data_IF_324245774138
#
_entry.id   IF_324245774138
#
_cell.length_a   1.000
_cell.length_b   1.000
_cell.length_c   1.000
_cell.angle_alpha   90.00
_cell.angle_beta   90.00
_cell.angle_gamma   90.00
#
_symmetry.space_group_name_H-M   'P 1'
#
loop_
_entity.id
_entity.type
_entity.pdbx_description
1 polymer ?
#
# COMPACT_ATOMS: atom_id res chain seq x y z
N UNK A 1 -7.26 -13.69 -2.57
CA UNK A 1 -7.20 -14.55 -1.67
C UNK A 1 -6.07 -13.53 -0.62
N UNK A 2 -6.31 -12.92 0.57
CA UNK A 2 -5.37 -12.46 1.27
C UNK A 2 -4.83 -12.99 2.40
N UNK A 3 -3.91 -12.80 2.30
CA UNK A 3 -2.77 -13.65 3.46
C UNK A 3 -1.93 -12.62 4.33
N UNK A 4 -1.87 -12.93 5.27
CA UNK A 4 -0.60 -11.94 5.96
C UNK A 4 0.42 -13.09 6.51
N UNK A 5 1.69 -13.21 6.97
CA UNK A 5 2.68 -13.63 7.27
C UNK A 5 3.18 -13.10 8.14
N UNK A 6 3.54 -13.47 9.66
CA UNK A 6 4.21 -13.01 10.74
C UNK A 6 5.33 -13.85 11.60
N UNK A 7 6.51 -12.99 11.13
CA UNK A 7 7.67 -13.89 12.04
C UNK A 7 8.30 -12.80 12.89
N UNK A 8 8.44 -13.62 14.09
CA UNK A 8 8.99 -13.38 15.31
C UNK A 8 10.15 -12.75 15.09
N UNK A 9 10.76 -11.65 14.88
CA UNK A 9 12.46 -11.68 14.50
C UNK A 9 13.05 -11.62 16.03
N UNK A 10 12.14 -11.66 17.14
CA UNK A 10 12.97 -11.18 18.33
C UNK A 10 13.20 -12.86 19.21
N UNK A 11 13.86 -13.03 20.06
CA UNK A 11 14.55 -13.83 20.82
C UNK A 11 13.47 -14.63 22.31
N UNK A 12 12.09 -14.01 21.86
CA UNK A 12 11.37 -14.21 23.13
C UNK A 12 9.70 -14.67 22.61
N UNK A 13 8.97 -15.20 22.87
CA UNK A 13 7.89 -15.71 22.30
C UNK A 13 6.91 -14.32 22.69
N UNK A 14 6.16 -13.85 21.56
CA UNK A 14 5.25 -12.93 21.24
C UNK A 14 3.52 -12.62 20.94
N UNK A 15 2.60 -12.19 22.08
CA UNK A 15 1.38 -12.22 21.43
C UNK A 15 1.17 -11.31 20.82
N UNK A 16 0.74 -11.78 19.38
CA UNK A 16 -0.15 -10.82 18.04
C UNK A 16 -1.55 -10.82 17.90
N UNK A 17 -1.39 -9.42 18.06
CA UNK A 17 -3.30 -9.28 17.83
C UNK A 17 -3.07 -8.38 16.54
N UNK A 18 -4.46 -8.67 15.78
CA UNK A 18 -4.98 -7.48 14.52
C UNK A 18 -5.55 -6.87 15.07
N UNK A 19 -6.16 -5.77 14.27
CA UNK A 19 -6.89 -4.93 14.11
C UNK A 19 -7.43 -4.20 12.40
N UNK A 20 -8.40 -4.13 12.61
CA UNK A 20 -8.71 -3.63 11.06
C UNK A 20 -8.48 -1.80 11.25
N UNK A 21 -8.37 -1.23 10.23
CA UNK A 21 -8.33 0.63 10.52
C UNK A 21 -9.32 0.89 8.93
N UNK A 22 -9.65 1.65 9.53
CA UNK A 22 -11.02 2.34 8.58
C UNK A 22 -9.87 2.99 7.75
N UNK A 23 -10.51 2.91 6.06
CA UNK A 23 -9.27 3.35 5.33
C UNK A 23 -9.74 5.18 5.11
N UNK A 24 -10.70 5.51 5.34
CA UNK A 24 -11.05 6.97 5.19
C UNK A 24 -10.59 7.66 6.54
N UNK A 25 -10.57 7.05 8.08
CA UNK A 25 -11.09 8.15 9.05
C UNK A 25 -9.32 7.84 9.48
N UNK A 26 -9.15 6.48 8.94
CA UNK A 26 -7.48 6.06 10.10
C UNK A 26 -7.58 5.32 11.29
N UNK A 27 -9.52 5.36 12.08
CA UNK A 27 -9.44 4.82 13.00
C UNK A 27 -8.99 3.22 12.97
N UNK A 28 -8.47 2.88 14.13
CA UNK A 28 -8.78 1.63 14.47
C UNK A 28 -9.69 1.16 15.25
N UNK A 29 -10.33 0.05 14.47
CA UNK A 29 -11.28 -1.28 15.13
C UNK A 29 -10.69 -1.91 16.35
N UNK A 30 -11.86 -2.49 17.22
CA UNK A 30 -11.17 -3.39 18.15
C UNK A 30 -10.13 -4.18 17.82
N UNK A 31 -9.20 -4.58 18.76
CA UNK A 31 -8.09 -5.50 18.41
C UNK A 31 -8.57 -6.92 19.15
N UNK A 32 -8.33 -8.15 17.62
CA UNK A 32 -8.24 -9.49 17.94
C UNK A 32 -6.87 -10.19 18.15
N UNK A 33 -7.00 -11.00 18.80
CA UNK A 33 -6.11 -11.98 19.41
C UNK A 33 -5.46 -13.26 17.99
N UNK A 34 -4.60 -12.84 17.13
CA UNK A 34 -4.44 -14.05 16.45
C UNK A 34 -3.42 -15.31 17.08
N UNK A 35 -2.65 -15.18 17.56
CA UNK A 35 -1.95 -15.71 19.00
C UNK A 35 -1.34 -15.45 19.97
N UNK A 36 -1.41 -16.19 20.88
CA UNK A 36 -1.48 -15.79 22.20
C UNK A 36 -0.28 -16.01 22.69
N UNK A 37 1.05 -16.78 21.72
CA UNK A 37 2.60 -16.52 21.80
C UNK A 37 3.08 -17.47 20.41
N UNK A 38 3.55 -16.45 19.72
CA UNK A 38 4.11 -16.92 18.69
C UNK A 38 5.58 -16.90 19.08
N UNK A 39 5.91 -18.22 19.04
CA UNK A 39 7.82 -18.66 19.73
C UNK A 39 8.70 -17.63 18.77
N UNK A 40 9.97 -17.55 19.83
CA UNK A 40 10.91 -16.89 19.04
C UNK A 40 11.34 -17.43 17.78
N UNK A 41 11.66 -16.50 16.75
CA UNK A 41 12.66 -17.07 15.41
C UNK A 41 11.32 -17.86 14.65
N UNK A 42 9.74 -17.94 14.83
CA UNK A 42 8.37 -18.47 14.53
C UNK A 42 8.05 -17.62 13.54
N UNK A 43 7.57 -18.24 12.35
CA UNK A 43 6.87 -17.93 10.91
C UNK A 43 5.43 -18.36 11.28
N UNK A 44 4.45 -17.91 11.00
CA UNK A 44 2.83 -18.19 10.58
C UNK A 44 2.51 -17.46 9.99
N UNK A 45 1.29 -18.22 8.82
CA UNK A 45 0.49 -17.76 7.61
C UNK A 45 -1.07 -17.58 8.06
N UNK A 46 -1.06 -16.43 8.08
CA UNK A 46 -2.68 -16.19 8.32
C UNK A 46 -3.41 -16.07 7.22
N UNK A 47 -4.87 -16.62 6.85
CA UNK A 47 -5.42 -16.36 5.89
C UNK A 47 -7.01 -15.57 6.21
N UNK A 48 -7.52 -15.35 5.74
CA UNK A 48 -8.36 -14.01 5.74
C UNK A 48 -9.96 -14.55 6.72
N UNK A 49 -9.61 -15.78 6.76
CA UNK A 49 -10.75 -17.43 7.41
C UNK A 49 -10.28 -17.27 8.91
N UNK A 50 -8.94 -16.70 9.05
CA UNK A 50 -8.38 -17.01 10.53
C UNK A 50 -8.20 -15.47 11.45
N UNK A 51 -7.99 -14.16 10.80
CA UNK A 51 -8.10 -13.02 10.98
C UNK A 51 -9.58 -12.33 11.11
N UNK A 52 -10.76 -12.72 10.18
CA UNK A 52 -12.11 -12.19 10.47
C UNK A 52 -12.76 -12.82 11.69
N UNK A 53 -12.57 -14.16 11.92
CA UNK A 53 -12.98 -14.89 13.40
C UNK A 53 -11.99 -13.71 14.80
N UNK A 54 -11.03 -13.43 14.66
CA UNK A 54 -10.23 -12.70 15.46
C UNK A 54 -10.89 -11.59 15.43
N UNK A 55 -11.13 -10.84 14.77
CA UNK A 55 -11.50 -9.21 14.31
C UNK A 55 -12.98 -9.20 15.28
N UNK A 56 -14.14 -10.41 15.45
CA UNK A 56 -15.28 -10.48 15.31
C UNK A 56 -16.15 -9.97 14.65
N UNK A 57 -15.75 -10.13 12.65
CA UNK A 57 -16.38 -9.21 12.60
C UNK A 57 -16.02 -10.01 10.55
N UNK A 58 -16.57 -9.84 9.64
CA UNK A 58 -16.99 -10.25 8.25
C UNK A 58 -16.14 -8.94 7.16
N UNK A 59 -15.31 -9.27 6.77
CA UNK A 59 -14.56 -8.05 5.83
C UNK A 59 -15.77 -8.31 4.50
N UNK A 60 -16.20 -6.65 4.04
CA UNK A 60 -16.87 -6.99 2.96
C UNK A 60 -16.44 -7.20 1.85
N UNK A 61 -16.69 -7.99 0.80
CA UNK A 61 -15.88 -8.11 -0.62
C UNK A 61 -16.05 -7.21 -1.41
N UNK A 62 -14.94 -6.47 -1.89
CA UNK A 62 -14.60 -5.68 -2.51
C UNK A 62 -14.18 -4.39 -1.90
N UNK A 63 -14.22 -4.50 -0.75
CA UNK A 63 -13.41 -3.87 0.35
C UNK A 63 -12.06 -3.98 0.37
N UNK A 64 -11.34 -2.54 0.98
CA UNK A 64 -10.08 -2.50 0.77
C UNK A 64 -9.57 -2.19 2.00
N UNK A 65 -9.66 -3.28 3.46
CA UNK A 65 -9.38 -3.30 4.24
C UNK A 65 -7.96 -2.75 4.74
N UNK A 66 -7.68 -1.96 5.62
CA UNK A 66 -5.86 -1.98 6.07
C UNK A 66 -6.44 -2.74 7.56
N UNK A 67 -4.97 -3.37 7.41
CA UNK A 67 -4.77 -4.22 8.82
C UNK A 67 -3.59 -3.70 9.76
N UNK A 68 -3.61 -3.55 10.72
CA UNK A 68 -2.55 -3.38 12.01
C UNK A 68 -2.38 -4.37 12.57
N UNK A 69 -1.18 -5.11 12.28
CA UNK A 69 -0.41 -6.51 13.04
C UNK A 69 0.06 -5.52 13.98
N UNK A 70 -0.31 -6.17 15.82
CA UNK A 70 1.05 -5.70 16.34
C UNK A 70 1.74 -6.98 17.31
N UNK A 71 2.42 -6.46 18.12
CA UNK A 71 3.01 -7.45 19.22
C UNK A 71 4.02 -6.68 20.14
N UNK A 72 4.06 -6.81 21.19
CA UNK A 72 4.88 -7.01 22.42
C UNK A 72 6.40 -6.75 21.70
N UNK A 73 7.04 -7.99 21.18
CA UNK A 73 8.32 -7.94 20.53
C UNK A 73 8.98 -7.74 18.40
N UNK A 74 9.78 -7.53 18.87
CA UNK A 74 10.11 -7.05 17.02
C UNK A 74 9.40 -8.45 16.69
N UNK A 75 8.91 -7.94 15.49
CA UNK A 75 8.03 -8.81 14.68
C UNK A 75 8.52 -8.18 12.90
N UNK A 76 8.47 -9.03 12.13
CA UNK A 76 8.55 -8.58 10.68
C UNK A 76 7.04 -9.25 10.08
N UNK A 77 5.86 -8.60 9.08
CA UNK A 77 5.18 -8.64 8.64
C UNK A 77 4.95 -8.75 7.00
N UNK A 78 4.59 -9.31 6.30
CA UNK A 78 4.38 -9.47 5.03
C UNK A 78 3.03 -9.78 4.56
N UNK A 79 2.66 -9.35 3.59
CA UNK A 79 0.95 -9.53 3.03
C UNK A 79 0.96 -9.97 1.84
N UNK A 80 0.66 -11.36 1.37
CA UNK A 80 0.48 -11.76 0.26
C UNK A 80 -1.30 -11.61 -0.56
N UNK A 81 -1.41 -11.13 -2.15
CA UNK A 81 -2.85 -11.50 -2.62
C UNK A 81 -2.46 -12.62 -3.91
N UNK A 82 -3.36 -13.61 -3.39
CA UNK A 82 -3.55 -14.08 -4.83
C UNK A 82 -4.35 -13.85 -5.49
N UNK A 83 -4.65 -14.34 -7.00
CA UNK A 83 -6.01 -14.38 -7.84
C UNK A 83 -6.28 -15.58 -8.64
N UNK A 84 -7.50 -16.01 -9.03
CA UNK A 84 -7.50 -17.28 -9.09
C UNK A 84 -6.58 -17.86 -10.46
N UNK A 85 -6.03 -16.91 -10.88
CA UNK A 85 -4.35 -17.44 -12.19
C UNK A 85 -3.41 -17.44 -11.67
N UNK A 86 -3.27 -18.18 -9.41
CA UNK A 86 -2.24 -18.19 -9.10
C UNK A 86 -1.48 -17.36 -8.54
N UNK A 87 -1.38 -16.30 -9.32
CA UNK A 87 -0.27 -14.99 -8.64
C UNK A 87 -0.35 -14.54 -7.59
N UNK A 88 0.66 -14.70 -7.01
CA UNK A 88 0.87 -14.17 -5.60
C UNK A 88 1.43 -12.81 -5.79
N UNK A 89 0.88 -11.82 -5.46
CA UNK A 89 1.89 -10.33 -5.19
C UNK A 89 1.93 -10.06 -3.18
N UNK A 90 3.24 -9.78 -3.45
CA UNK A 90 3.96 -9.37 -1.74
C UNK A 90 3.70 -8.02 -1.63
N UNK A 91 2.68 -7.60 -0.74
CA UNK A 91 2.77 -5.92 -0.57
C UNK A 91 3.61 -5.73 0.78
N UNK A 92 4.94 -5.96 0.71
CA UNK A 92 5.83 -5.50 1.41
C UNK A 92 6.85 -4.48 1.31
N UNK A 93 6.69 -3.56 -0.06
CA UNK A 93 7.80 -2.51 -0.28
C UNK A 93 6.77 -1.46 -0.30
N UNK A 94 6.35 -0.52 0.92
CA UNK A 94 6.20 0.41 0.94
C UNK A 94 7.56 1.67 1.39
N UNK A 95 7.40 2.68 0.17
CA UNK A 95 8.28 3.74 0.92
C UNK A 95 7.74 4.55 1.72
N UNK A 96 8.46 5.12 2.42
CA UNK A 96 8.13 5.90 3.41
C UNK A 96 8.98 7.75 3.16
N UNK A 97 8.65 8.23 3.69
CA UNK A 97 9.40 9.93 3.49
C UNK A 97 7.95 10.71 2.87
N UNK A 98 8.71 12.34 3.35
CA UNK A 98 7.90 13.50 2.41
C UNK A 98 8.06 13.42 1.16
N UNK A 99 9.18 12.83 0.59
CA UNK A 99 9.39 12.78 -0.43
C UNK A 99 9.70 11.53 -1.24
N UNK A 100 8.75 10.98 -2.00
CA UNK A 100 8.94 9.52 -2.48
C UNK A 100 8.62 9.58 -3.64
N UNK A 101 9.97 8.64 -4.74
CA UNK A 101 9.77 8.33 -6.18
C UNK A 101 9.47 7.02 -6.59
N UNK A 102 8.22 7.21 -7.06
CA UNK A 102 7.86 5.66 -7.79
C UNK A 102 8.41 5.43 -8.88
N UNK A 103 9.04 4.29 -9.08
CA UNK A 103 10.29 4.09 -10.06
C UNK A 103 9.22 3.82 -11.51
N UNK A 104 8.59 3.05 -11.10
CA UNK A 104 7.56 3.40 -12.69
C UNK A 104 6.21 3.54 -13.00
N UNK A 105 5.29 4.09 -13.53
CA UNK A 105 4.28 4.33 -13.85
C UNK A 105 3.69 4.24 -14.85
N UNK A 106 2.80 3.86 -15.31
CA UNK A 106 1.99 3.44 -16.79
C UNK A 106 0.93 4.59 -16.79
N UNK A 107 1.40 5.16 -17.76
CA UNK A 107 0.04 6.27 -18.63
C UNK A 107 -1.43 5.63 -18.55
N UNK A 108 -2.56 6.38 -18.56
CA UNK A 108 -4.03 5.88 -18.59
C UNK A 108 -3.99 5.87 -19.53
N UNK A 109 -3.53 6.34 -21.04
CA UNK A 109 -3.61 5.68 -22.19
C UNK A 109 -3.99 4.66 -22.56
N UNK A 110 -3.24 3.33 -21.92
CA UNK A 110 -2.88 2.17 -21.98
C UNK A 110 -4.18 1.26 -20.94
N UNK A 111 -4.72 2.12 -20.67
CA UNK A 111 -5.71 1.15 -19.64
C UNK A 111 -6.51 0.96 -20.68
N UNK A 112 -7.07 1.32 -21.69
CA UNK A 112 -8.07 0.33 -23.22
C UNK A 112 -7.06 -1.00 -23.24
N UNK A 113 -6.04 -1.03 -23.29
CA UNK A 113 -4.77 -2.57 -23.87
C UNK A 113 -5.18 -3.30 -22.54
N UNK A 114 -5.64 -2.86 -21.20
CA UNK A 114 -6.07 -3.96 -19.85
C UNK A 114 -4.73 -3.41 -19.03
N UNK A 115 -4.09 -2.50 -19.51
CA UNK A 115 -2.71 -1.60 -17.98
C UNK A 115 -3.57 -0.94 -17.35
N UNK A 116 -3.01 -0.92 -16.09
CA UNK A 116 -3.49 0.12 -15.27
C UNK A 116 -2.56 0.23 -14.10
N UNK A 117 -1.87 1.40 -13.60
CA UNK A 117 -1.53 1.99 -12.53
C UNK A 117 -2.38 2.53 -11.52
N UNK A 118 -1.71 2.03 -10.18
CA UNK A 118 -2.36 2.80 -9.02
C UNK A 118 -1.41 3.22 -7.86
N UNK A 119 -1.92 4.27 -7.48
CA UNK A 119 -0.87 4.52 -6.17
C UNK A 119 -1.70 4.90 -4.66
N UNK A 120 -1.24 3.87 -4.26
CA UNK A 120 -1.79 3.94 -2.09
C UNK A 120 -0.75 5.00 -1.80
N UNK A 121 -1.39 6.04 -0.63
CA UNK A 121 -0.64 6.70 -0.14
C UNK A 121 -1.70 6.67 1.10
N UNK A 122 -0.60 6.49 2.17
CA UNK A 122 -1.10 6.01 3.59
C UNK A 122 -0.54 7.11 4.82
N UNK A 123 -1.16 8.07 5.48
CA UNK A 123 -0.47 8.81 6.09
C UNK A 123 -0.47 8.26 7.61
N UNK A 124 1.09 8.05 7.71
CA UNK A 124 1.33 7.07 8.89
C UNK A 124 1.92 8.05 10.33
N UNK A 125 1.66 9.27 9.75
CA UNK A 125 1.56 10.29 10.88
C UNK A 125 0.63 10.53 11.48
N UNK A 126 0.68 11.26 13.06
CA UNK A 126 -0.59 12.02 14.11
C UNK A 126 -1.20 13.13 13.61
N UNK A 127 -1.02 14.08 12.73
CA UNK A 127 -1.69 15.36 11.57
C UNK A 127 -1.77 14.42 10.52
N UNK A 128 -3.03 15.35 10.08
CA UNK A 128 -3.25 15.08 8.78
C UNK A 128 -2.21 15.80 7.52
N UNK A 129 -1.74 15.52 6.32
CA UNK A 129 -1.10 15.92 5.79
C UNK A 129 -1.29 16.26 4.14
N UNK A 130 -1.06 17.44 3.82
CA UNK A 130 -1.13 17.66 2.25
C UNK A 130 -0.11 16.74 1.21
N UNK A 131 -1.19 15.70 0.22
CA UNK A 131 0.05 15.28 -0.17
C UNK A 131 -0.25 16.04 -2.17
N UNK A 132 0.59 15.79 -2.71
CA UNK A 132 1.12 16.46 -4.27
C UNK A 132 1.73 15.58 -5.12
N UNK A 133 1.38 15.50 -6.12
CA UNK A 133 2.03 14.72 -7.19
C UNK A 133 2.92 15.62 -8.43
N UNK A 134 3.86 14.71 -8.91
CA UNK A 134 4.71 15.30 -9.67
C UNK A 134 5.42 14.23 -11.22
N UNK A 135 4.94 14.24 -12.04
CA UNK A 135 5.68 14.12 -13.27
C UNK A 135 7.03 13.85 -12.93
N UNK A 136 7.83 12.45 -12.99
CA UNK A 136 9.52 12.48 -13.48
C UNK A 136 9.54 12.00 -15.19
N UNK A 137 9.88 12.72 -15.90
CA UNK A 137 10.69 12.27 -17.32
C UNK A 137 11.76 11.36 -16.68
N UNK A 138 11.13 9.85 -17.40
CA UNK A 138 12.47 8.64 -17.31
C UNK A 138 13.40 8.87 -18.08
N UNK A 139 13.68 9.37 -19.06
CA UNK A 139 15.00 9.81 -19.96
C UNK A 139 15.72 10.60 -19.46
N UNK A 140 15.17 11.97 -18.77
CA UNK A 140 16.10 13.03 -18.82
C UNK A 140 15.69 13.22 -17.01
N UNK A 141 15.28 12.53 -16.24
CA UNK A 141 14.95 12.51 -15.04
C UNK A 141 14.34 14.22 -14.49
N UNK A 142 13.78 14.63 -15.53
CA UNK A 142 13.11 16.47 -15.56
C UNK A 142 11.99 16.31 -14.32
N UNK A 143 11.72 16.99 -12.98
CA UNK A 143 10.43 17.02 -12.55
C UNK A 143 9.53 18.25 -12.57
N UNK A 144 8.30 17.99 -13.24
CA UNK A 144 7.12 18.47 -13.64
C UNK A 144 6.56 19.13 -12.69
N UNK A 145 5.82 20.05 -12.72
CA UNK A 145 5.22 20.73 -11.64
C UNK A 145 4.22 20.03 -10.92
N UNK A 146 4.10 20.24 -9.55
CA UNK A 146 3.67 18.95 -8.36
C UNK A 146 2.19 19.39 -8.68
N UNK A 147 1.04 19.02 -8.69
CA UNK A 147 -0.26 18.99 -8.31
C UNK A 147 -0.97 18.35 -6.99
N UNK A 148 -1.91 18.93 -6.48
CA UNK A 148 -2.30 18.46 -5.02
C UNK A 148 -3.28 17.31 -5.73
N UNK A 149 -2.87 15.85 -4.96
CA UNK A 149 -4.00 15.26 -4.90
C UNK A 149 -5.10 14.75 -3.97
N UNK A 150 -4.26 15.23 -2.55
CA UNK A 150 -4.91 15.02 -1.27
C UNK A 150 -4.46 16.73 -0.40
N UNK A 151 -5.75 17.76 -0.04
CA UNK A 151 -5.22 18.70 0.65
C UNK A 151 -4.85 18.11 2.23
N UNK A 152 -5.78 17.35 2.89
CA UNK A 152 -5.56 17.10 4.29
C UNK A 152 -5.90 15.57 4.13
N UNK A 153 -4.91 14.67 4.05
CA UNK A 153 -5.24 13.22 4.36
C UNK A 153 -4.75 13.10 5.81
N UNK A 154 -6.04 12.40 6.46
CA UNK A 154 -5.83 12.32 8.24
C UNK A 154 -5.02 11.48 8.27
N UNK A 155 -4.77 11.78 9.79
CA UNK A 155 -3.69 10.70 10.51
C UNK A 155 -4.31 9.35 10.14
N UNK A 156 -3.52 8.32 9.62
CA UNK A 156 -4.01 7.29 9.94
C UNK A 156 -4.70 6.53 8.43
N UNK A 157 -5.32 7.65 7.63
CA UNK A 157 -6.11 7.32 6.10
C UNK A 157 -4.97 6.95 5.14
N UNK A 158 -5.84 6.35 4.37
CA UNK A 158 -5.28 5.43 3.39
C UNK A 158 -6.42 5.98 1.90
N UNK A 159 -5.57 6.43 0.88
CA UNK A 159 -6.16 6.67 -0.13
C UNK A 159 -5.51 5.99 -1.58
N UNK A 160 -6.50 5.58 -2.59
CA UNK A 160 -5.98 4.95 -3.97
C UNK A 160 -6.42 5.85 -4.77
N UNK A 161 -5.55 6.58 -5.40
CA UNK A 161 -5.25 7.05 -6.93
C UNK A 161 -4.84 6.06 -8.09
N UNK A 162 -6.18 5.95 -9.32
CA UNK A 162 -5.72 5.84 -10.24
C UNK A 162 -5.23 6.52 -11.56
N UNK A 163 -4.72 5.43 -11.86
CA UNK A 163 -3.70 7.03 -13.32
C UNK A 163 -4.52 7.71 -13.88
N UNK A 164 -5.75 7.71 -13.93
CA UNK A 164 -6.56 8.76 -14.46
C UNK A 164 -7.04 10.14 -13.68
N UNK A 165 -6.93 9.63 -12.18
CA UNK A 165 -7.30 10.78 -11.23
C UNK A 165 -5.69 11.14 -11.48
N UNK A 166 -4.48 10.76 -11.20
CA UNK A 166 -3.37 11.19 -11.25
C UNK A 166 -3.10 12.34 -12.22
N UNK A 167 -3.33 11.90 -13.56
CA UNK A 167 -3.04 12.71 -14.73
C UNK A 167 -4.15 13.64 -14.36
N UNK A 168 -5.15 13.50 -14.48
CA UNK A 168 -6.50 14.83 -14.33
C UNK A 168 -5.77 15.99 -13.27
N UNK A 169 -5.18 15.60 -12.17
CA UNK A 169 -4.28 16.19 -11.35
C UNK A 169 -3.20 17.19 -12.03
N UNK A 170 -2.22 16.24 -12.54
CA UNK A 170 -1.18 16.97 -12.62
C UNK A 170 -1.41 17.46 -14.46
N UNK A 171 -2.45 17.40 -14.88
CA UNK A 171 -2.76 18.24 -16.19
C UNK A 171 -2.04 17.49 -17.46
N UNK A 172 -1.05 16.69 -17.57
CA UNK A 172 -0.62 16.15 -18.31
C UNK A 172 -0.44 14.50 -18.74
N UNK A 173 -0.83 14.16 -19.43
CA UNK A 173 -0.74 13.28 -19.99
C UNK A 173 0.68 12.29 -20.44
N UNK A 174 1.28 11.72 -19.78
CA UNK A 174 2.79 11.22 -20.36
C UNK A 174 2.51 10.33 -21.67
N UNK A 175 3.92 10.89 -22.48
CA UNK A 175 4.22 9.52 -23.44
C UNK A 175 4.87 8.00 -22.21
N UNK A 176 4.35 6.94 -23.14
CA UNK A 176 4.57 5.78 -22.56
C UNK A 176 6.34 5.74 -22.99
N UNK A 177 6.58 6.01 -24.32
CA UNK A 177 8.14 6.26 -24.34
C UNK A 177 9.18 6.79 -23.29
N UNK A 178 8.61 8.00 -22.94
CA UNK A 178 9.56 8.65 -21.98
C UNK A 178 9.70 7.94 -20.50
N UNK A 179 8.96 6.41 -20.36
CA UNK A 179 9.28 5.59 -19.39
C UNK A 179 8.92 6.41 -18.04
N UNK A 180 7.70 7.30 -17.55
CA UNK A 180 7.05 8.40 -16.82
C UNK A 180 7.44 6.96 -15.19
N UNK A 181 8.23 8.31 -14.69
CA UNK A 181 8.05 8.07 -12.86
C UNK A 181 6.96 8.82 -12.56
N UNK A 182 6.48 9.02 -10.64
CA UNK A 182 5.92 10.18 -10.30
C UNK A 182 6.65 9.93 -8.84
N UNK A 183 6.75 11.14 -8.64
CA UNK A 183 7.30 11.88 -7.26
C UNK A 183 6.23 11.94 -6.67
N UNK A 184 5.84 11.44 -5.36
CA UNK A 184 5.06 11.89 -4.76
C UNK A 184 5.97 12.92 -3.44
N UNK A 185 5.18 13.78 -2.90
CA UNK A 185 5.70 14.66 -1.93
C UNK A 185 4.31 14.98 -0.86
N UNK A 186 4.55 15.32 0.56
CA UNK A 186 4.03 15.41 1.68
C UNK A 186 4.48 15.90 2.79
N UNK A 187 3.90 16.87 3.87
CA UNK A 187 3.86 18.04 4.80
C UNK A 187 4.72 17.20 5.69
N UNK A 188 4.26 15.52 6.18
CA UNK A 188 4.56 14.76 6.90
C UNK A 188 4.89 13.51 6.18
N UNK A 189 5.45 12.42 6.74
CA UNK A 189 5.92 11.63 6.39
C UNK A 189 4.89 10.47 5.60
N UNK A 190 4.84 9.97 4.57
CA UNK A 190 3.52 8.90 4.23
C UNK A 190 4.41 7.63 3.54
N UNK A 191 3.09 6.55 3.59
CA UNK A 191 3.78 5.40 2.89
C UNK A 191 3.41 5.44 1.79
N UNK A 192 4.10 5.20 0.63
CA UNK A 192 3.44 4.99 -0.82
C UNK A 192 3.87 3.96 -1.38
N UNK A 193 2.81 3.20 -2.02
CA UNK A 193 2.62 1.98 -2.43
C UNK A 193 2.13 2.17 -3.95
N UNK A 194 3.00 1.37 -5.16
CA UNK A 194 2.54 1.75 -6.39
C UNK A 194 2.26 0.04 -6.95
N UNK A 195 1.06 -0.06 -7.67
CA UNK A 195 0.68 -1.01 -7.89
C UNK A 195 -0.09 -0.63 -9.79
N UNK A 196 0.59 -1.93 -10.68
CA UNK A 196 0.13 -2.06 -11.66
C UNK A 196 -0.23 -3.53 -12.34
N UNK A 197 -1.46 -3.18 -12.98
CA UNK A 197 -1.90 -4.32 -13.57
C UNK A 197 -1.94 -4.39 -15.22
N UNK A 198 -1.37 -5.53 -15.92
CA UNK A 198 -1.71 -6.02 -17.00
C UNK A 198 -3.06 -6.44 -17.52
N UNK A 199 -3.26 -6.60 -18.59
CA UNK A 199 -4.01 -8.23 -19.20
C UNK A 199 -4.58 -9.14 -18.58
N UNK A 200 -3.62 -9.83 -18.42
CA UNK A 200 -3.71 -11.20 -17.52
C UNK A 200 -4.02 -10.95 -15.51
N UNK A 201 -4.35 -9.59 -15.10
CA UNK A 201 -4.70 -9.53 -14.10
C UNK A 201 -3.60 -9.60 -12.99
N UNK A 202 -2.28 -9.73 -13.53
CA UNK A 202 -1.17 -9.43 -12.83
C UNK A 202 -0.82 -8.25 -12.03
N UNK A 203 -1.35 -8.50 -11.06
CA UNK A 203 -0.94 -6.68 -9.72
C UNK A 203 0.81 -6.94 -9.71
N UNK A 204 1.65 -5.83 -9.80
CA UNK A 204 3.14 -5.79 -9.75
C UNK A 204 2.83 -4.85 -8.71
N UNK A 205 3.44 -4.87 -7.53
CA UNK A 205 3.60 -3.91 -6.71
C UNK A 205 5.34 -3.15 -6.92
N UNK A 206 5.71 -2.65 -6.74
CA UNK A 206 6.85 -1.68 -7.61
C UNK A 206 7.22 -0.89 -5.48
N UNK A 207 7.84 -1.84 -5.13
CA UNK A 207 8.51 -1.56 -3.87
C UNK A 207 9.91 -1.74 -3.96
N UNK A 208 10.54 -0.50 -3.56
CA UNK A 208 12.07 0.01 -3.30
C UNK A 208 12.95 -1.79 -2.52
N UNK A 209 13.22 -2.34 -2.86
CA UNK A 209 14.02 -3.65 -1.92
C UNK A 209 15.28 -2.74 -1.79
N UNK A 210 15.82 -2.21 -0.44
CA UNK A 210 16.88 -2.03 -0.46
C UNK A 210 18.19 -2.88 0.01
#
# INVERSE_FOLDING_TARGET
MGFIRVINTSNTATPVTVALIDGNTGAAGPAGTLTAALPAGAAVTYAASDIEPALGTTIAAGSRPRIRVSAQAAIQVQSFQSNPGGVVTLNSGAQRGTSVDVPSYLPWALHTSGYASYLRIINTGSSATAVSVALIDGDSGAVGTAATLNPALAPGAAVTYSGQQIEAAIRVSPLVSARPRLRVTSTTAVDVQSFQSNPGGVVTENGYVQ
#
